data_IF_955741420080
#
_entry.id   IF_955741420080
#
_cell.length_a   1.000
_cell.length_b   1.000
_cell.length_c   1.000
_cell.angle_alpha   90.00
_cell.angle_beta   90.00
_cell.angle_gamma   90.00
#
_symmetry.space_group_name_H-M   'P 1'
#
loop_
_entity.id
_entity.type
_entity.pdbx_description
1 polymer ?
#
# COMPACT_ATOMS: atom_id res chain seq x y z
N UNK A 1 -19.38 24.27 -0.39
CA UNK A 1 -17.51 24.20 0.49
C UNK A 1 -17.19 22.96 0.41
N UNK A 2 -16.35 22.58 -1.00
CA UNK A 2 -16.05 21.24 -0.85
C UNK A 2 -15.12 20.93 -0.55
N UNK A 3 -15.25 19.56 -0.01
CA UNK A 3 -13.11 19.10 1.04
C UNK A 3 -11.95 19.38 0.34
N UNK A 4 -11.06 19.68 0.79
CA UNK A 4 -10.39 19.81 0.11
C UNK A 4 -9.59 18.51 0.59
N UNK A 5 -8.87 17.96 -1.09
CA UNK A 5 -8.25 16.65 -1.09
C UNK A 5 -8.08 15.67 -0.17
N UNK A 6 -8.16 15.55 1.52
CA UNK A 6 -7.66 14.79 2.58
C UNK A 6 -8.39 15.04 3.37
N UNK A 7 -9.17 16.32 3.68
CA UNK A 7 -9.71 16.69 5.20
C UNK A 7 -8.71 16.48 6.61
N UNK A 8 -7.55 17.11 6.15
CA UNK A 8 -6.29 17.03 7.07
C UNK A 8 -7.02 18.32 7.93
N UNK A 9 -8.44 19.33 7.65
CA UNK A 9 -8.63 20.34 8.48
C UNK A 9 -9.11 19.40 9.97
N UNK A 10 -10.34 18.46 9.53
CA UNK A 10 -11.26 18.05 9.90
C UNK A 10 -10.64 16.83 11.18
N UNK A 11 -8.91 16.01 10.65
CA UNK A 11 -8.15 15.45 11.17
C UNK A 11 -7.69 16.09 12.47
N UNK A 12 -6.88 17.51 11.95
CA UNK A 12 -6.10 18.64 13.02
C UNK A 12 -7.21 18.92 13.95
N UNK A 13 -8.24 19.00 13.64
CA UNK A 13 -9.12 19.05 14.39
C UNK A 13 -9.28 18.23 15.42
N UNK A 14 -9.95 17.06 15.17
CA UNK A 14 -10.22 15.85 16.38
C UNK A 14 -8.66 15.46 16.84
N UNK A 15 -7.64 15.33 16.36
CA UNK A 15 -6.53 15.00 17.13
C UNK A 15 -6.03 16.06 18.06
N UNK A 16 -6.16 17.42 18.36
CA UNK A 16 -6.04 18.48 19.07
C UNK A 16 -7.10 18.61 20.22
N UNK A 17 -8.19 17.42 20.02
CA UNK A 17 -8.97 17.58 21.60
C UNK A 17 -8.03 17.09 22.63
N UNK A 18 -8.80 18.19 24.01
CA UNK A 18 -7.73 17.61 24.81
C UNK A 18 -8.34 15.93 25.47
N UNK A 19 -9.61 15.64 25.19
CA UNK A 19 -10.45 14.65 25.23
C UNK A 19 -9.28 13.59 24.42
N UNK A 20 -9.32 13.80 23.35
CA UNK A 20 -8.65 12.90 22.19
C UNK A 20 -6.80 12.77 22.80
N UNK A 21 -6.82 13.59 23.04
CA UNK A 21 -4.89 13.73 23.24
C UNK A 21 -4.96 13.12 24.67
N UNK A 22 -5.89 13.29 25.46
CA UNK A 22 -5.35 12.44 26.71
C UNK A 22 -6.10 10.77 26.36
N UNK A 23 -7.13 10.69 25.82
CA UNK A 23 -7.12 9.12 25.50
C UNK A 23 -6.15 8.24 24.59
N UNK A 24 -5.43 8.95 23.99
CA UNK A 24 -4.28 8.42 23.10
C UNK A 24 -2.79 8.93 24.13
N UNK A 25 -3.40 9.65 25.71
CA UNK A 25 -1.65 9.68 26.04
C UNK A 25 -1.02 10.04 25.80
N UNK A 26 -0.99 11.48 25.27
CA UNK A 26 -0.03 12.06 24.44
C UNK A 26 0.27 13.49 25.85
N UNK A 27 1.29 13.51 26.22
CA UNK A 27 1.90 14.22 26.99
C UNK A 27 1.46 15.86 27.23
N UNK A 28 1.00 16.48 28.34
CA UNK A 28 0.78 17.67 28.10
C UNK A 28 1.41 19.00 27.88
N UNK A 29 2.51 18.44 27.57
CA UNK A 29 3.75 19.62 27.16
C UNK A 29 4.12 18.97 25.85
N UNK A 30 3.30 18.54 24.96
CA UNK A 30 3.52 18.06 23.73
C UNK A 30 2.98 18.77 22.80
N UNK A 31 2.98 19.39 21.77
CA UNK A 31 3.02 20.51 20.76
C UNK A 31 1.60 19.46 19.90
N UNK A 32 0.76 20.46 19.33
CA UNK A 32 -0.29 20.33 18.62
C UNK A 32 0.03 19.46 17.75
N UNK A 33 -0.46 18.51 17.55
CA UNK A 33 -0.82 17.60 16.26
C UNK A 33 -0.78 18.18 14.87
N UNK A 34 -0.22 18.17 13.88
CA UNK A 34 -0.22 18.93 12.24
C UNK A 34 0.23 17.73 11.32
N UNK A 35 -0.42 17.39 10.12
CA UNK A 35 -0.60 16.61 9.18
C UNK A 35 1.21 16.05 8.87
N UNK A 36 1.57 17.16 8.13
CA UNK A 36 2.88 16.92 7.55
C UNK A 36 4.18 17.41 7.94
N UNK A 37 3.98 18.32 8.77
CA UNK A 37 5.47 19.44 9.77
C UNK A 37 6.15 19.71 8.62
N UNK A 38 5.94 20.17 7.39
CA UNK A 38 6.98 20.28 6.88
C UNK A 38 8.11 19.65 6.30
N UNK A 39 8.73 18.40 7.23
CA UNK A 39 9.32 18.01 6.62
C UNK A 39 10.17 17.57 5.04
N UNK A 40 9.26 17.73 4.26
CA UNK A 40 9.80 17.51 3.37
C UNK A 40 10.55 18.29 2.44
N UNK A 41 10.30 19.84 3.09
CA UNK A 41 11.07 20.80 2.50
C UNK A 41 12.23 21.39 3.10
N UNK A 42 12.45 20.25 4.02
CA UNK A 42 13.96 20.19 5.18
C UNK A 42 14.53 19.11 4.78
N UNK A 43 14.13 18.30 4.02
CA UNK A 43 14.83 17.04 4.15
C UNK A 43 15.65 16.95 2.62
N UNK A 44 17.38 16.18 3.03
CA UNK A 44 17.64 16.18 2.25
C UNK A 44 17.73 14.83 1.44
N UNK A 45 17.57 14.79 0.17
CA UNK A 45 17.09 13.18 -0.46
C UNK A 45 18.45 12.63 -0.42
N UNK A 46 18.88 11.34 -0.01
CA UNK A 46 20.12 10.72 0.18
C UNK A 46 19.89 9.16 -0.46
N UNK A 47 19.08 9.00 -1.08
CA UNK A 47 18.60 8.04 -1.60
C UNK A 47 17.48 7.99 -3.02
N UNK A 48 18.02 8.40 -4.11
CA UNK A 48 17.00 8.90 -5.41
C UNK A 48 16.49 7.60 -5.71
N UNK A 49 16.99 6.53 -5.31
CA UNK A 49 16.15 5.38 -5.85
C UNK A 49 15.89 4.58 -4.93
N UNK A 50 14.58 3.27 -4.94
CA UNK A 50 14.77 2.38 -4.04
C UNK A 50 15.38 1.05 -4.38
N UNK A 51 16.46 0.97 -5.45
CA UNK A 51 17.11 -0.23 -5.69
C UNK A 51 18.22 -0.71 -4.61
N UNK A 52 18.72 0.10 -3.95
CA UNK A 52 20.00 -0.30 -2.89
C UNK A 52 19.03 -1.06 -2.35
N UNK A 53 17.78 -0.70 -1.58
CA UNK A 53 16.78 -1.17 -0.55
C UNK A 53 15.84 -2.24 -0.91
N UNK A 54 15.46 -2.73 -1.95
CA UNK A 54 15.17 -4.03 -2.48
C UNK A 54 16.31 -4.89 -2.96
N UNK A 55 17.64 -4.17 -3.24
CA UNK A 55 18.36 -5.05 -3.37
C UNK A 55 19.11 -5.89 -1.88
N UNK A 56 19.17 -4.89 -1.12
CA UNK A 56 19.33 -5.54 0.42
C UNK A 56 18.73 -6.10 1.04
N UNK A 57 16.66 -6.06 0.99
CA UNK A 57 15.75 -7.03 0.85
C UNK A 57 16.00 -8.21 0.66
N UNK A 58 16.00 -8.30 -0.93
CA UNK A 58 15.66 -9.37 -1.19
C UNK A 58 17.33 -10.57 -1.41
N UNK A 59 18.21 -9.62 -0.98
CA UNK A 59 19.43 -10.35 -0.70
C UNK A 59 19.38 -10.97 0.74
N UNK A 60 18.85 -10.65 1.47
CA UNK A 60 18.51 -10.65 3.28
C UNK A 60 18.15 -11.82 3.42
N UNK A 61 18.96 -13.19 4.23
CA UNK A 61 18.87 -14.41 4.44
C UNK A 61 17.27 -14.54 5.50
N UNK A 62 16.82 -13.47 5.93
CA UNK A 62 15.64 -13.41 6.74
C UNK A 62 14.48 -13.40 5.12
N UNK A 63 14.80 -12.92 4.30
CA UNK A 63 13.50 -12.90 2.95
C UNK A 63 13.24 -14.33 2.56
N UNK A 64 14.48 -15.23 2.52
CA UNK A 64 14.50 -16.44 2.35
C UNK A 64 13.77 -17.26 3.65
N UNK A 65 14.54 -17.24 4.61
CA UNK A 65 13.61 -18.13 5.37
C UNK A 65 12.84 -17.55 6.17
N UNK A 66 12.02 -16.94 6.30
CA UNK A 66 10.88 -16.77 6.85
C UNK A 66 9.52 -16.04 5.88
N UNK A 67 9.71 -17.04 4.55
CA UNK A 67 9.17 -16.77 3.01
C UNK A 67 8.54 -15.25 3.01
N UNK A 68 9.14 -14.20 3.18
CA UNK A 68 8.63 -13.15 3.07
C UNK A 68 8.08 -12.95 1.80
N UNK A 69 7.32 -11.73 1.59
CA UNK A 69 6.33 -11.45 0.75
C UNK A 69 6.71 -9.87 0.53
N UNK A 70 6.87 -9.20 -0.82
CA UNK A 70 6.10 -7.81 -1.33
C UNK A 70 5.33 -8.03 -1.63
N UNK A 71 4.21 -6.55 -1.39
CA UNK A 71 3.41 -6.24 -2.05
C UNK A 71 3.66 -4.71 -2.32
N UNK A 72 3.39 -4.23 -3.24
CA UNK A 72 3.44 -3.30 -3.82
C UNK A 72 2.31 -2.73 -4.52
N UNK A 73 1.29 -1.44 -4.13
CA UNK A 73 0.29 -1.19 -4.85
C UNK A 73 -0.10 0.27 -5.26
N UNK A 74 -0.63 1.04 -5.97
CA UNK A 74 -0.87 2.22 -6.63
C UNK A 74 -2.04 2.52 -6.85
N UNK A 75 -2.65 3.19 -6.81
CA UNK A 75 -4.31 4.34 -7.65
C UNK A 75 -3.78 4.91 -8.88
N UNK A 76 -4.55 4.00 -9.79
CA UNK A 76 -4.68 4.34 -11.38
C UNK A 76 -4.88 5.84 -11.61
N UNK A 77 -5.75 6.57 -10.86
CA UNK A 77 -5.81 7.77 -11.36
C UNK A 77 -5.00 8.77 -9.94
N UNK A 78 -3.41 8.08 -9.70
CA UNK A 78 -2.77 8.99 -8.53
C UNK A 78 -1.49 9.67 -10.00
N UNK A 79 -1.85 11.13 -9.74
CA UNK A 79 -0.47 11.97 -10.45
C UNK A 79 0.40 12.25 -10.02
N UNK A 80 0.48 11.60 -8.87
CA UNK A 80 1.91 12.22 -8.00
C UNK A 80 2.88 10.95 -7.95
N UNK A 81 2.56 9.78 -7.62
CA UNK A 81 3.55 8.42 -7.26
C UNK A 81 2.41 7.74 -8.47
N UNK A 82 2.61 8.24 -9.70
CA UNK A 82 1.76 7.46 -10.70
C UNK A 82 2.13 6.26 -10.45
N UNK A 83 0.99 4.89 -11.47
CA UNK A 83 1.47 3.63 -11.49
C UNK A 83 2.21 3.46 -12.61
N UNK A 84 2.12 4.05 -13.19
CA UNK A 84 2.92 3.61 -15.04
C UNK A 84 4.66 3.49 -14.21
N UNK A 85 5.02 4.85 -13.84
CA UNK A 85 6.53 4.67 -12.88
C UNK A 85 6.58 3.57 -11.84
N UNK A 86 5.53 3.29 -11.39
CA UNK A 86 5.72 1.96 -10.49
C UNK A 86 5.73 0.76 -11.11
N UNK A 87 5.08 0.78 -12.38
CA UNK A 87 5.07 -0.72 -13.16
C UNK A 87 6.66 -0.59 -14.15
N UNK A 88 7.52 0.84 -14.67
CA UNK A 88 8.17 0.79 -15.17
C UNK A 88 8.90 0.36 -14.17
N UNK A 89 9.55 0.58 -13.37
CA UNK A 89 10.73 0.34 -12.37
C UNK A 89 10.63 -0.78 -11.56
N UNK A 90 9.61 -1.52 -11.56
CA UNK A 90 9.56 -2.73 -11.16
C UNK A 90 9.67 -4.06 -12.21
N UNK A 91 9.08 -3.31 -13.56
CA UNK A 91 9.48 -4.25 -14.66
C UNK A 91 11.11 -4.51 -14.92
N UNK A 92 11.59 -3.37 -14.69
CA UNK A 92 12.91 -3.11 -15.20
C UNK A 92 14.19 -3.48 -14.03
N UNK A 93 13.50 -3.14 -12.72
CA UNK A 93 14.22 -3.75 -11.51
C UNK A 93 14.37 -5.49 -11.64
N UNK A 94 13.39 -5.81 -11.70
CA UNK A 94 13.10 -7.40 -11.58
C UNK A 94 13.37 -8.15 -12.91
N UNK A 95 13.18 -7.69 -14.28
CA UNK A 95 13.13 -8.75 -14.83
C UNK A 95 14.89 -8.50 -15.65
N UNK A 96 15.29 -6.96 -15.41
CA UNK A 96 16.90 -6.56 -16.34
C UNK A 96 17.67 -6.73 -15.39
N UNK A 97 17.70 -5.58 -14.07
CA UNK A 97 18.91 -5.22 -13.49
C UNK A 97 19.14 -6.64 -12.33
N UNK A 98 17.91 -7.48 -12.14
CA UNK A 98 18.33 -8.45 -11.37
C UNK A 98 19.01 -9.44 -11.99
N UNK A 99 19.02 -9.41 -13.00
CA UNK A 99 19.12 -10.48 -14.07
C UNK A 99 19.08 -12.46 -13.46
N UNK A 100 18.42 -12.54 -12.85
CA UNK A 100 17.86 -13.87 -11.93
C UNK A 100 16.48 -13.90 -11.72
N UNK A 101 15.48 -13.00 -11.45
CA UNK A 101 14.13 -13.02 -11.61
C UNK A 101 12.77 -12.84 -12.68
N UNK A 102 12.82 -14.25 -13.49
CA UNK A 102 11.89 -14.67 -14.05
C UNK A 102 11.40 -13.69 -15.46
N UNK A 103 10.67 -14.49 -16.85
CA UNK A 103 9.88 -14.07 -17.53
C UNK A 103 9.07 -12.95 -16.96
N UNK A 104 8.94 -11.76 -17.96
CA UNK A 104 7.86 -10.97 -17.93
C UNK A 104 6.40 -11.30 -17.09
N UNK A 105 5.85 -11.56 -16.09
CA UNK A 105 4.67 -12.68 -15.96
C UNK A 105 3.45 -11.74 -16.57
N UNK A 106 2.27 -12.23 -16.93
CA UNK A 106 1.01 -11.35 -17.53
C UNK A 106 0.73 -10.51 -16.51
N UNK A 107 0.02 -9.25 -17.43
CA UNK A 107 -0.52 -8.54 -16.48
C UNK A 107 -1.98 -8.74 -16.17
N UNK A 108 -2.26 -9.34 -15.16
CA UNK A 108 -3.88 -9.72 -15.45
C UNK A 108 -5.02 -8.78 -14.41
N UNK A 109 -6.06 -8.88 -14.65
CA UNK A 109 -7.16 -8.29 -14.66
C UNK A 109 -7.56 -8.85 -12.79
N UNK A 110 -7.66 -7.71 -11.83
CA UNK A 110 -8.14 -8.99 -10.52
C UNK A 110 -9.49 -7.99 -10.37
N UNK A 111 -10.43 -9.04 -9.65
CA UNK A 111 -11.95 -8.79 -9.55
C UNK A 111 -11.89 -8.71 -8.01
N UNK A 112 -13.40 -7.24 -7.89
CA UNK A 112 -13.64 -6.85 -6.81
C UNK A 112 -15.17 -7.44 -6.81
N UNK A 113 -15.91 -7.82 -5.52
CA UNK A 113 -16.85 -8.00 -5.11
C UNK A 113 -17.33 -7.85 -3.94
N UNK A 114 -18.20 -7.52 -3.45
CA UNK A 114 -18.59 -6.91 -1.69
C UNK A 114 -18.88 -8.53 -1.40
N UNK A 115 -19.76 -8.89 -2.18
CA UNK A 115 -20.80 -10.32 -1.50
C UNK A 115 -20.39 -11.33 -2.69
N UNK A 116 -20.50 -12.45 -2.92
CA UNK A 116 -21.28 -13.87 -4.07
C UNK A 116 -22.16 -13.52 -4.67
N UNK A 117 -23.28 -12.47 -3.88
CA UNK A 117 -24.83 -12.42 -5.00
C UNK A 117 -24.24 -11.55 -5.72
N UNK A 118 -23.50 -10.34 -5.46
CA UNK A 118 -23.05 -9.17 -6.47
C UNK A 118 -22.55 -9.73 -7.41
N UNK A 119 -22.63 -8.83 -8.53
CA UNK A 119 -21.77 -8.89 -9.75
C UNK A 119 -20.73 -8.28 -9.92
N UNK A 120 -19.42 -9.17 -10.03
CA UNK A 120 -18.13 -8.55 -10.14
C UNK A 120 -17.89 -7.71 -10.72
N UNK A 121 -17.06 -6.67 -10.07
CA UNK A 121 -16.17 -5.57 -11.22
C UNK A 121 -14.64 -5.77 -11.42
N UNK A 122 -14.02 -5.19 -12.12
CA UNK A 122 -12.81 -4.69 -11.98
C UNK A 122 -12.32 -3.84 -11.29
N UNK A 123 -11.57 -4.46 -10.21
CA UNK A 123 -10.81 -4.40 -8.83
C UNK A 123 -9.33 -3.37 -9.26
N UNK A 124 -8.80 -4.16 -10.01
CA UNK A 124 -7.85 -3.24 -11.42
C UNK A 124 -6.58 -4.65 -11.79
N UNK A 125 -5.47 -4.45 -11.70
CA UNK A 125 -4.81 -5.14 -12.47
C UNK A 125 -3.18 -5.13 -11.55
N UNK A 126 -3.17 -6.60 -11.96
CA UNK A 126 -2.09 -7.26 -10.62
C UNK A 126 -0.60 -8.07 -11.79
N UNK A 127 0.76 -7.98 -11.18
CA UNK A 127 1.38 -8.69 -12.08
C UNK A 127 2.35 -9.57 -10.49
N UNK A 128 2.31 -10.61 -10.69
CA UNK A 128 2.90 -11.56 -9.77
C UNK A 128 4.41 -12.15 -10.21
N UNK A 129 5.41 -11.20 -9.92
CA UNK A 129 6.76 -11.93 -9.99
C UNK A 129 7.00 -13.09 -9.01
N UNK A 130 7.47 -13.96 -9.10
CA UNK A 130 8.29 -15.21 -8.31
C UNK A 130 9.06 -14.17 -6.83
N UNK A 131 9.55 -15.02 -5.77
CA UNK A 131 9.98 -14.62 -4.97
C UNK A 131 9.03 -13.78 -3.82
N UNK A 132 7.69 -14.12 -4.61
CA UNK A 132 6.64 -13.61 -3.78
C UNK A 132 6.41 -12.14 -3.66
N UNK A 133 6.83 -11.37 -4.71
CA UNK A 133 6.67 -10.00 -4.94
C UNK A 133 5.43 -9.94 -5.95
N UNK A 134 4.32 -8.54 -5.36
CA UNK A 134 3.22 -8.46 -6.11
C UNK A 134 3.23 -7.23 -6.58
N UNK A 135 2.59 -6.87 -7.47
CA UNK A 135 2.42 -5.50 -8.37
C UNK A 135 1.20 -5.13 -8.24
N UNK A 136 0.44 -4.36 -7.95
CA UNK A 136 -1.01 -4.50 -8.10
C UNK A 136 -1.23 -2.67 -8.62
N UNK A 137 -2.17 -2.31 -9.38
CA UNK A 137 -3.26 -1.27 -9.40
C UNK A 137 -4.18 -1.47 -8.88
N UNK A 138 -5.03 -0.30 -8.48
CA UNK A 138 -6.61 -0.35 -8.06
C UNK A 138 -7.38 0.92 -8.52
N UNK A 139 -7.78 0.28 -9.18
CA UNK A 139 -9.01 0.94 -10.29
C UNK A 139 -9.93 1.96 -9.57
N UNK A 140 -9.97 3.50 -10.00
CA UNK A 140 -10.47 4.48 -10.12
C UNK A 140 -9.78 5.30 -8.23
N UNK A 141 -8.99 4.83 -8.02
CA UNK A 141 -8.14 5.12 -7.13
C UNK A 141 -7.00 5.92 -7.27
N UNK A 142 -7.13 7.02 -6.18
CA UNK A 142 -5.91 8.21 -6.24
C UNK A 142 -4.48 7.93 -5.15
N UNK A 143 -3.98 8.67 -4.71
CA UNK A 143 -2.91 8.26 -3.76
C UNK A 143 -2.94 7.71 -2.11
N UNK A 144 -4.13 7.89 -2.11
CA UNK A 144 -4.60 7.32 -1.18
C UNK A 144 -5.93 6.07 -1.14
N UNK A 145 -4.92 5.50 -1.60
CA UNK A 145 -6.14 4.09 -1.71
C UNK A 145 -6.93 3.45 -0.85
N UNK A 146 -6.88 3.42 0.23
CA UNK A 146 -7.42 3.10 1.34
C UNK A 146 -8.82 3.90 2.07
N UNK A 147 -8.72 5.27 1.47
CA UNK A 147 -9.36 6.08 1.32
C UNK A 147 -10.18 6.23 0.05
N UNK A 148 -9.92 6.10 -1.14
CA UNK A 148 -10.58 6.62 -2.09
C UNK A 148 -11.26 5.53 -2.43
N UNK A 149 -10.42 3.90 -2.33
CA UNK A 149 -11.31 2.37 -2.48
C UNK A 149 -10.88 1.66 -1.62
N UNK A 150 -12.12 1.79 -0.23
CA UNK A 150 -11.52 1.21 1.04
C UNK A 150 -11.77 -0.08 0.77
N UNK A 151 -13.17 -0.70 0.37
CA UNK A 151 -13.44 -1.87 0.25
C UNK A 151 -12.65 -2.83 -0.75
N UNK A 152 -12.03 -2.30 -1.98
CA UNK A 152 -11.03 -3.28 -2.77
C UNK A 152 -9.55 -2.87 -2.16
N UNK A 153 -9.03 -2.30 -1.06
CA UNK A 153 -8.08 -1.85 -0.48
C UNK A 153 -8.32 -3.45 0.06
N UNK A 154 -9.40 -3.40 1.24
CA UNK A 154 -9.55 -4.66 2.07
C UNK A 154 -8.80 -5.67 1.59
N UNK A 155 -9.86 -6.25 0.66
CA UNK A 155 -9.72 -7.04 -0.26
C UNK A 155 -8.28 -7.63 -0.82
N UNK A 156 -7.96 -6.27 -1.17
CA UNK A 156 -6.70 -6.79 -1.69
C UNK A 156 -5.25 -7.32 -0.48
N UNK A 157 -5.69 -6.24 0.47
CA UNK A 157 -4.79 -6.57 1.54
C UNK A 157 -4.83 -7.84 2.14
N UNK A 158 -6.39 -8.66 2.75
CA UNK A 158 -6.63 -9.57 3.07
C UNK A 158 -6.35 -10.49 2.29
N UNK A 159 -6.80 -10.49 1.03
CA UNK A 159 -5.89 -11.69 -0.35
C UNK A 159 -4.46 -12.04 -0.01
N UNK A 160 -3.97 -11.00 -0.25
CA UNK A 160 -2.35 -10.56 0.02
C UNK A 160 -1.52 -11.43 1.33
N UNK A 161 -2.43 -10.73 2.47
CA UNK A 161 -2.20 -11.25 3.89
C UNK A 161 -2.21 -13.28 3.56
N UNK A 162 -3.16 -13.57 3.25
CA UNK A 162 -3.45 -14.90 3.01
C UNK A 162 -2.79 -15.80 2.01
N UNK A 163 -2.27 -15.12 1.00
CA UNK A 163 -1.25 -15.83 -0.17
C UNK A 163 -2.96 -16.29 -0.77
N UNK A 164 -3.50 -15.65 -1.01
CA UNK A 164 -4.67 -15.92 -1.89
C UNK A 164 -5.20 -15.39 -3.14
N UNK A 165 -5.65 -16.01 -3.91
CA UNK A 165 -5.66 -14.84 -5.67
C UNK A 165 -6.29 -13.66 -5.15
N UNK A 166 -6.40 -12.77 -5.89
CA UNK A 166 -7.05 -11.29 -6.10
C UNK A 166 -8.21 -11.21 -5.87
N UNK A 167 -9.23 -12.17 -6.39
CA UNK A 167 -10.48 -12.05 -7.16
C UNK A 167 -11.64 -12.80 -5.97
N UNK A 168 -11.24 -13.48 -5.24
CA UNK A 168 -12.08 -14.02 -4.54
C UNK A 168 -12.59 -12.95 -3.14
N UNK A 169 -14.13 -12.84 -3.14
CA UNK A 169 -14.43 -11.87 -2.03
C UNK A 169 -14.09 -12.05 -0.49
N UNK A 170 -14.06 -10.91 0.21
CA UNK A 170 -13.68 -11.00 1.40
C UNK A 170 -14.95 -10.62 2.60
N UNK A 171 -15.14 -11.14 3.20
CA UNK A 171 -16.30 -10.71 4.32
C UNK A 171 -15.35 -10.08 5.34
N UNK A 172 -15.95 -8.59 5.50
CA UNK A 172 -16.03 -8.06 6.69
C UNK A 172 -15.17 -8.60 7.83
N UNK A 173 -15.85 -9.73 8.37
CA UNK A 173 -15.87 -10.39 9.20
C UNK A 173 -14.97 -11.17 9.43
N UNK A 174 -14.20 -11.71 8.45
CA UNK A 174 -13.07 -12.43 8.11
C UNK A 174 -11.77 -11.68 8.30
N UNK A 175 -12.27 -10.18 8.28
CA UNK A 175 -11.34 -9.02 7.72
C UNK A 175 -10.69 -8.58 8.81
N UNK A 176 -11.54 -8.49 10.24
CA UNK A 176 -11.60 -7.74 11.51
C UNK A 176 -11.01 -8.67 12.19
N UNK A 177 -10.75 -10.04 11.80
CA UNK A 177 -9.24 -10.95 12.38
C UNK A 177 -8.09 -10.46 12.06
N UNK A 178 -7.70 -10.30 10.85
CA UNK A 178 -6.66 -9.95 10.69
C UNK A 178 -5.58 -8.76 11.09
N UNK A 179 -6.60 -7.34 11.48
CA UNK A 179 -6.04 -6.23 12.34
C UNK A 179 -5.66 -6.72 13.59
N UNK A 180 -5.63 -7.71 14.15
CA UNK A 180 -4.65 -8.30 15.24
C UNK A 180 -3.53 -9.03 15.18
N UNK A 181 -3.39 -9.56 13.99
CA UNK A 181 -2.67 -10.44 13.56
C UNK A 181 -1.26 -9.91 12.62
N UNK A 182 -1.47 -8.46 12.36
CA UNK A 182 -0.16 -8.20 11.59
C UNK A 182 1.02 -7.38 12.41
N UNK A 183 1.90 -8.27 12.69
CA UNK A 183 3.16 -7.35 13.23
C UNK A 183 4.28 -7.51 12.17
N UNK A 184 4.31 -8.00 11.13
CA UNK A 184 5.14 -7.70 10.30
C UNK A 184 4.27 -7.85 8.75
N UNK A 185 4.03 -6.92 7.86
CA UNK A 185 4.07 -6.55 6.37
C UNK A 185 4.66 -5.38 6.46
N UNK A 186 5.73 -5.43 5.42
CA UNK A 186 6.37 -3.96 4.85
C UNK A 186 5.44 -3.81 3.19
N UNK A 187 4.26 -2.68 3.73
CA UNK A 187 3.99 -2.15 2.66
C UNK A 187 4.56 -0.91 2.25
N UNK A 188 5.47 -1.22 1.36
CA UNK A 188 6.62 -0.21 0.81
C UNK A 188 5.41 0.84 -0.03
N UNK A 189 5.11 2.04 0.56
CA UNK A 189 4.47 3.47 -0.24
C UNK A 189 5.53 3.90 -0.61
N UNK A 190 5.76 4.18 -1.84
CA UNK A 190 7.02 4.66 -2.80
C UNK A 190 6.01 6.49 -2.47
N UNK A 191 6.96 6.91 -1.43
CA UNK A 191 7.32 8.49 -1.15
C UNK A 191 7.78 8.59 -2.22
N UNK A 192 7.85 9.19 -3.36
CA UNK A 192 9.21 9.52 -4.55
C UNK A 192 8.30 10.96 -4.65
#
# INVERSE_FOLDING_TARGET
MGYYCYMNDALSNYMNLDSVRNALHIPAGAPKWIADGGLIAVYNQTNPTAEPLFKYILNSSYYDASNFTILLYSGDVDTMCNWMGAEWFTTQYFTTRMRQFFQLPAREPWSYQTDPIYFSTVGGYARRYARNIDVLTVKGSGHFVPLDRPMQALQMINNWINRADYSPATSVASSLNLIQSVLLAVVVRFLL
#
